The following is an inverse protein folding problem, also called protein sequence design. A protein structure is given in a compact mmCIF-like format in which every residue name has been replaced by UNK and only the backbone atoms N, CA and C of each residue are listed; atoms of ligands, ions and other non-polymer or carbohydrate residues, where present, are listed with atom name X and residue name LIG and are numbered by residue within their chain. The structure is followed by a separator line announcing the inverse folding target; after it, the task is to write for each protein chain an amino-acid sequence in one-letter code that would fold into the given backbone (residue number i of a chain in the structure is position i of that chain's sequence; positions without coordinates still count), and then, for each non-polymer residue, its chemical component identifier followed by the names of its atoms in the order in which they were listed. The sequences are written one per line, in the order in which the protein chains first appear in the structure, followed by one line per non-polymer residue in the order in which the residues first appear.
data_IF_562498150507
#
_entry.id   IF_562498150507
#
_cell.length_a   1.000
_cell.length_b   1.000
_cell.length_c   1.000
_cell.angle_alpha   90.00
_cell.angle_beta   90.00
_cell.angle_gamma   90.00
#
_symmetry.space_group_name_H-M   'P 1'
#
loop_
_entity.id
_entity.type
_entity.pdbx_description
1 polymer ?
#
# COMPACT_ATOMS: atom_id res chain seq x y z
N UNK A 1 -25.20 -52.19 57.35
CA UNK A 1 -23.97 -51.40 58.13
C UNK A 1 -23.74 -50.05 57.04
N UNK A 2 -24.40 -49.29 56.97
CA UNK A 2 -24.13 -48.02 56.16
C UNK A 2 -23.21 -46.72 56.79
N UNK A 3 -21.94 -46.35 56.61
CA UNK A 3 -21.16 -45.20 56.53
C UNK A 3 -19.68 -45.45 56.63
N UNK A 4 -19.19 -44.67 56.01
CA UNK A 4 -17.97 -44.05 55.97
C UNK A 4 -16.84 -44.64 54.72
N UNK A 5 -17.32 -44.61 53.16
CA UNK A 5 -16.44 -44.52 52.31
C UNK A 5 -16.35 -43.54 51.22
N UNK A 6 -17.38 -42.10 51.37
CA UNK A 6 -18.10 -41.32 50.66
C UNK A 6 -17.03 -40.13 51.35
N UNK A 7 -16.04 -40.30 51.91
CA UNK A 7 -15.34 -39.08 52.45
C UNK A 7 -13.77 -38.65 52.11
N UNK A 8 -13.65 -39.63 50.53
CA UNK A 8 -11.96 -39.66 50.13
C UNK A 8 -12.28 -38.90 48.69
N UNK A 9 -13.76 -39.36 48.27
CA UNK A 9 -13.95 -38.85 46.49
C UNK A 9 -14.12 -36.91 46.64
N UNK A 10 -14.27 -36.35 47.87
CA UNK A 10 -14.34 -34.94 47.92
C UNK A 10 -13.01 -33.87 47.80
N UNK A 11 -11.82 -34.72 48.17
CA UNK A 11 -10.78 -33.51 48.60
C UNK A 11 -10.63 -32.97 47.26
N UNK A 12 -10.35 -33.85 46.18
CA UNK A 12 -9.75 -33.05 44.68
C UNK A 12 -10.95 -32.39 43.94
N UNK A 13 -11.82 -31.81 44.79
CA UNK A 13 -12.30 -30.86 44.28
C UNK A 13 -12.27 -29.35 44.65
N UNK A 14 -11.49 -29.26 45.53
CA UNK A 14 -11.12 -27.78 46.21
C UNK A 14 -9.95 -27.49 46.02
N UNK A 15 -9.39 -27.02 44.91
CA UNK A 15 -8.01 -26.67 44.84
C UNK A 15 -8.52 -25.42 43.25
N UNK A 16 -9.59 -25.12 43.25
CA UNK A 16 -10.31 -23.78 42.51
C UNK A 16 -10.92 -23.08 43.82
N UNK A 17 -10.56 -21.45 43.38
CA UNK A 17 -11.72 -20.24 44.67
C UNK A 17 -10.74 -19.90 45.50
N UNK A 18 -9.76 -18.81 45.12
CA UNK A 18 -9.34 -18.47 46.21
C UNK A 18 -8.33 -17.51 46.39
N UNK A 19 -8.56 -16.74 45.13
CA UNK A 19 -7.39 -15.45 45.31
C UNK A 19 -8.13 -14.23 44.80
N UNK A 20 -8.84 -13.53 45.70
CA UNK A 20 -9.63 -12.44 45.45
C UNK A 20 -10.43 -11.75 44.63
N UNK A 21 -11.85 -11.96 44.88
CA UNK A 21 -12.61 -10.99 44.24
C UNK A 21 -12.71 -9.62 45.13
N UNK A 22 -12.12 -8.49 44.15
CA UNK A 22 -12.05 -7.21 44.28
C UNK A 22 -13.26 -6.78 43.28
N UNK A 23 -14.10 -6.29 43.27
CA UNK A 23 -15.43 -6.26 42.44
C UNK A 23 -14.89 -4.84 41.80
N UNK A 24 -15.00 -4.86 40.46
CA UNK A 24 -14.94 -4.16 39.59
C UNK A 24 -15.64 -4.37 38.61
N UNK A 25 -16.86 -3.55 38.22
CA UNK A 25 -17.64 -3.59 37.23
C UNK A 25 -16.95 -4.04 35.93
N UNK A 26 -17.85 -4.92 35.02
CA UNK A 26 -16.88 -5.59 33.83
C UNK A 26 -16.96 -4.19 32.28
N UNK A 27 -15.44 -3.61 32.60
CA UNK A 27 -15.43 -2.70 31.21
C UNK A 27 -15.44 -4.10 30.60
N UNK A 28 -15.66 -3.41 29.47
CA UNK A 28 -15.60 -4.02 28.14
C UNK A 28 -14.28 -5.35 28.14
N UNK A 29 -14.07 -6.08 27.60
CA UNK A 29 -12.77 -7.19 27.24
C UNK A 29 -12.14 -6.81 26.05
N UNK A 30 -11.22 -5.81 26.79
CA UNK A 30 -10.10 -5.26 25.74
C UNK A 30 -9.13 -6.27 25.13
N UNK A 31 -10.17 -6.51 23.85
CA UNK A 31 -9.41 -8.02 22.99
C UNK A 31 -7.81 -7.36 23.05
N UNK A 32 -7.06 -8.28 23.95
CA UNK A 32 -5.68 -7.74 23.78
C UNK A 32 -5.43 -7.69 22.20
N UNK A 33 -4.46 -6.37 22.13
CA UNK A 33 -3.13 -6.29 20.99
C UNK A 33 -2.72 -7.41 20.42
N UNK A 34 -2.56 -7.25 19.34
CA UNK A 34 -1.70 -8.46 18.52
C UNK A 34 -0.12 -8.76 19.31
N UNK A 35 0.24 -7.49 19.91
CA UNK A 35 1.55 -7.97 20.53
C UNK A 35 1.49 -8.22 21.24
N UNK A 36 0.61 -8.00 22.78
CA UNK A 36 0.16 -8.93 23.69
C UNK A 36 -0.21 -10.29 23.68
N UNK A 37 -1.12 -10.49 22.40
CA UNK A 37 -1.07 -11.86 22.10
C UNK A 37 0.09 -12.87 21.65
N UNK A 38 0.99 -12.19 20.96
CA UNK A 38 2.20 -12.93 20.74
C UNK A 38 3.17 -12.83 22.23
N UNK A 39 3.09 -12.22 22.60
CA UNK A 39 4.02 -12.14 24.02
C UNK A 39 3.61 -13.27 25.58
N UNK A 40 2.48 -13.27 25.08
CA UNK A 40 1.39 -14.09 25.72
C UNK A 40 2.01 -15.67 25.68
N UNK A 41 2.03 -16.09 24.32
CA UNK A 41 1.90 -17.13 23.61
C UNK A 41 3.69 -17.66 23.94
N UNK A 42 4.18 -16.57 23.36
CA UNK A 42 5.52 -16.89 23.91
C UNK A 42 6.57 -16.99 25.25
N UNK A 43 5.01 -16.42 26.06
CA UNK A 43 5.85 -16.83 27.63
C UNK A 43 5.24 -18.07 27.69
N UNK A 44 4.27 -18.45 27.28
CA UNK A 44 3.22 -20.50 27.61
C UNK A 44 4.63 -21.05 26.97
N UNK A 45 5.05 -20.92 25.97
CA UNK A 45 6.21 -21.66 24.80
C UNK A 45 7.19 -21.40 25.97
N UNK A 46 7.65 -20.85 26.42
CA UNK A 46 9.18 -20.60 27.10
C UNK A 46 8.83 -20.95 28.91
N UNK A 47 7.61 -20.95 29.30
CA UNK A 47 7.30 -22.29 30.15
C UNK A 47 7.46 -23.63 29.95
N UNK A 48 6.90 -23.99 29.14
CA UNK A 48 6.72 -25.05 28.53
C UNK A 48 7.65 -26.11 28.23
N UNK A 49 8.81 -25.20 27.38
CA UNK A 49 9.76 -25.29 27.37
C UNK A 49 11.11 -25.62 28.18
N UNK A 50 10.86 -25.22 29.49
CA UNK A 50 11.75 -25.12 30.87
C UNK A 50 11.02 -26.57 31.78
N UNK A 51 9.95 -26.50 31.77
CA UNK A 51 9.18 -27.87 32.41
C UNK A 51 9.67 -29.06 31.51
N UNK A 52 9.75 -29.18 30.22
CA UNK A 52 10.19 -30.22 29.43
C UNK A 52 11.68 -30.84 29.61
N UNK A 53 12.39 -29.62 29.93
CA UNK A 53 13.95 -30.79 30.64
C UNK A 53 13.82 -31.51 32.30
N UNK A 54 12.49 -31.61 32.77
CA UNK A 54 12.15 -31.89 33.76
C UNK A 54 11.53 -33.35 33.93
N UNK A 55 10.92 -33.69 32.33
CA UNK A 55 10.24 -34.74 32.45
C UNK A 55 10.74 -36.02 31.94
N UNK A 56 10.57 -36.78 33.18
CA UNK A 56 11.44 -38.26 32.56
C UNK A 56 10.56 -39.15 31.84
N UNK A 57 8.98 -39.14 32.03
CA UNK A 57 8.94 -39.96 31.49
C UNK A 57 8.36 -40.08 30.09
N UNK A 58 9.15 -40.51 28.85
CA UNK A 58 9.04 -40.86 27.35
C UNK A 58 7.87 -40.50 26.86
N UNK A 59 6.67 -41.15 27.75
CA UNK A 59 5.28 -40.60 27.11
C UNK A 59 4.26 -39.59 27.17
N UNK A 60 5.10 -38.60 28.22
CA UNK A 60 5.03 -37.36 29.17
C UNK A 60 5.44 -36.35 28.09
N UNK A 61 6.90 -36.92 28.02
CA UNK A 61 7.59 -35.80 27.05
C UNK A 61 7.40 -35.95 25.71
N UNK A 62 6.89 -36.99 25.04
CA UNK A 62 6.37 -36.90 23.91
C UNK A 62 4.96 -36.24 23.20
N UNK A 63 3.90 -36.52 24.48
CA UNK A 63 2.61 -35.39 24.51
C UNK A 63 3.43 -33.86 24.80
N UNK A 64 4.05 -33.68 25.73
CA UNK A 64 4.65 -32.03 26.14
C UNK A 64 4.99 -31.77 24.51
N UNK A 65 5.93 -32.41 23.75
CA UNK A 65 6.59 -31.65 22.69
C UNK A 65 5.93 -31.52 21.40
N UNK A 66 4.68 -32.67 21.20
CA UNK A 66 3.36 -32.49 20.25
C UNK A 66 3.16 -31.17 20.98
N UNK A 67 2.10 -31.30 21.96
CA UNK A 67 1.72 -29.28 22.07
C UNK A 67 2.42 -28.30 22.25
N UNK A 68 4.18 -28.53 22.14
CA UNK A 68 4.94 -27.12 22.15
C UNK A 68 4.51 -26.66 20.42
N UNK A 69 4.53 -28.16 19.46
CA UNK A 69 4.63 -27.88 17.98
C UNK A 69 3.45 -26.91 17.88
N UNK A 70 2.40 -27.47 18.27
CA UNK A 70 1.11 -26.83 18.48
C UNK A 70 1.35 -24.91 18.28
N UNK A 71 1.75 -24.88 19.51
CA UNK A 71 2.25 -23.42 20.14
C UNK A 71 2.97 -23.06 18.81
N UNK A 72 3.90 -23.66 18.50
CA UNK A 72 4.96 -22.94 17.68
C UNK A 72 3.75 -22.50 15.99
N UNK A 73 3.33 -23.36 15.85
CA UNK A 73 2.24 -23.10 14.41
C UNK A 73 1.21 -22.05 14.78
N UNK A 74 0.38 -21.96 16.43
CA UNK A 74 -0.24 -20.87 16.30
C UNK A 74 0.45 -19.54 16.24
N UNK A 75 2.02 -19.61 17.21
CA UNK A 75 2.70 -18.20 16.85
C UNK A 75 2.81 -17.96 15.66
N UNK A 76 3.16 -19.06 14.60
CA UNK A 76 3.48 -18.58 13.42
C UNK A 76 2.35 -17.88 12.36
N UNK A 77 1.06 -18.55 13.03
CA UNK A 77 -0.02 -18.18 12.21
C UNK A 77 -0.55 -16.71 12.55
N UNK A 78 -0.21 -16.50 13.76
CA UNK A 78 -0.20 -14.86 14.53
C UNK A 78 1.07 -13.74 13.55
N UNK A 79 1.83 -14.47 13.65
CA UNK A 79 2.85 -13.30 12.82
C UNK A 79 2.67 -13.35 11.89
N UNK A 80 2.36 -14.24 11.08
CA UNK A 80 1.58 -14.62 9.39
C UNK A 80 0.52 -12.84 9.63
N UNK A 81 -0.26 -12.76 10.52
CA UNK A 81 -1.83 -12.32 10.13
C UNK A 81 -1.23 -10.97 10.66
N UNK A 82 -0.27 -10.25 11.91
CA UNK A 82 0.19 -9.32 11.68
C UNK A 82 0.80 -8.85 10.64
N UNK A 83 1.53 -9.28 10.00
CA UNK A 83 2.62 -9.48 8.76
C UNK A 83 1.30 -9.21 7.51
N UNK A 84 0.62 -9.73 7.62
CA UNK A 84 -0.58 -9.33 6.05
C UNK A 84 -1.35 -8.09 6.80
N UNK A 85 -1.46 -7.63 8.06
CA UNK A 85 -2.25 -6.39 8.33
C UNK A 85 -1.22 -5.14 8.39
N UNK A 86 0.32 -5.57 8.41
CA UNK A 86 0.98 -4.30 8.55
C UNK A 86 1.68 -4.14 6.74
N UNK A 87 1.78 -5.33 5.90
CA UNK A 87 2.06 -4.86 4.35
C UNK A 87 0.91 -4.38 4.46
N UNK A 88 -0.70 -4.77 4.13
CA UNK A 88 -2.05 -3.55 3.72
C UNK A 88 -1.79 -2.57 3.94
N UNK A 89 -1.38 -2.16 5.74
CA UNK A 89 -1.18 -0.41 5.34
C UNK A 89 0.22 -0.20 5.32
N UNK A 90 1.02 -0.53 5.19
CA UNK A 90 2.42 -0.05 4.22
C UNK A 90 2.03 0.15 2.56
N UNK A 91 1.41 -0.76 1.98
CA UNK A 91 1.12 -0.65 0.61
C UNK A 91 0.30 0.32 0.50
N UNK A 92 -1.15 0.92 1.53
CA UNK A 92 -1.89 1.92 1.64
C UNK A 92 -0.89 3.11 1.38
N UNK A 93 0.51 3.43 2.02
CA UNK A 93 1.12 4.41 1.81
C UNK A 93 2.04 4.52 1.26
N UNK A 94 2.45 3.28 0.45
CA UNK A 94 3.83 3.59 -0.72
C UNK A 94 3.45 4.45 -1.53
N UNK A 95 1.78 4.23 -2.16
CA UNK A 95 1.57 5.36 -3.07
C UNK A 95 1.87 7.18 -2.14
N UNK A 96 2.02 7.31 -0.95
CA UNK A 96 2.17 8.69 -0.31
C UNK A 96 3.67 8.51 -0.58
N UNK A 97 4.61 7.80 -0.57
CA UNK A 97 6.31 7.06 -0.19
C UNK A 97 6.22 7.78 -1.52
N UNK A 98 5.71 7.55 -2.66
CA UNK A 98 6.35 7.78 -3.98
C UNK A 98 6.04 9.22 -4.20
N UNK A 99 4.94 10.19 -3.86
CA UNK A 99 4.74 11.42 -4.07
C UNK A 99 5.48 11.95 -3.17
N UNK A 100 6.26 11.99 -2.07
CA UNK A 100 7.50 12.46 -1.78
C UNK A 100 8.90 12.17 -2.25
N UNK A 101 9.20 11.58 -3.25
CA UNK A 101 9.98 11.25 -3.92
C UNK A 101 10.56 12.08 -4.81
N UNK A 102 11.91 12.60 -4.99
CA UNK A 102 12.33 13.64 -5.63
C UNK A 102 12.92 13.04 -6.98
N UNK A 103 12.54 11.98 -7.25
CA UNK A 103 12.54 10.88 -8.83
C UNK A 103 11.46 11.47 -9.81
N UNK A 104 11.93 11.44 -11.15
CA UNK A 104 10.76 11.26 -11.98
C UNK A 104 10.05 10.34 -12.37
N UNK A 105 10.19 9.00 -11.70
CA UNK A 105 9.32 8.06 -11.28
C UNK A 105 7.87 8.35 -10.87
N UNK A 106 7.69 9.41 -10.25
CA UNK A 106 6.86 9.85 -9.58
C UNK A 106 5.51 10.01 -11.00
N UNK A 107 5.79 10.22 -12.13
CA UNK A 107 5.23 10.98 -13.09
C UNK A 107 4.19 9.68 -14.20
N UNK A 108 5.15 8.41 -13.52
CA UNK A 108 4.67 7.25 -14.07
C UNK A 108 3.74 6.04 -13.65
N UNK A 109 3.48 6.64 -12.04
CA UNK A 109 2.98 5.68 -11.23
C UNK A 109 1.20 6.14 -10.89
N UNK A 110 0.45 5.20 -10.57
CA UNK A 110 -0.78 5.41 -10.53
C UNK A 110 -0.94 6.23 -9.02
N UNK A 111 -1.30 7.75 -9.29
CA UNK A 111 -2.22 8.31 -8.25
C UNK A 111 -2.53 7.94 -7.25
N UNK A 112 -1.96 8.07 -6.15
CA UNK A 112 -3.03 7.58 -4.81
C UNK A 112 -4.09 8.57 -4.79
N UNK A 113 -5.42 7.93 -4.28
CA UNK A 113 -6.99 8.53 -4.07
C UNK A 113 -6.57 10.11 -3.39
N UNK A 114 -7.08 10.83 -4.15
CA UNK A 114 -6.83 12.55 -3.65
C UNK A 114 -7.48 12.55 -1.82
N UNK A 115 -8.58 11.45 -1.55
CA UNK A 115 -8.62 11.16 -0.10
C UNK A 115 -7.73 10.86 1.04
N UNK A 116 -6.89 9.98 0.44
CA UNK A 116 -5.72 9.60 1.51
C UNK A 116 -4.65 10.90 1.01
N UNK A 117 -4.56 11.79 0.48
CA UNK A 117 -3.67 12.77 0.47
C UNK A 117 -3.54 13.81 1.69
N UNK A 118 -2.66 13.87 2.60
CA UNK A 118 -2.60 14.62 3.60
C UNK A 118 -3.07 16.17 2.81
N UNK A 119 -3.87 17.37 3.49
CA UNK A 119 -3.83 18.46 3.13
C UNK A 119 -2.65 19.39 2.85
N UNK A 120 -1.52 19.45 3.30
CA UNK A 120 -0.09 19.29 3.16
C UNK A 120 0.63 19.12 1.88
N UNK A 121 0.01 18.34 1.72
CA UNK A 121 0.75 17.79 0.11
C UNK A 121 -0.15 17.95 -1.20
N UNK A 122 -1.24 18.25 -0.95
CA UNK A 122 -1.62 18.42 -1.47
C UNK A 122 -1.58 19.29 -3.03
N UNK A 123 -1.18 20.42 -2.66
CA UNK A 123 -0.45 21.49 -3.97
C UNK A 123 0.56 20.44 -4.75
N UNK A 124 1.01 19.53 -3.79
CA UNK A 124 2.03 18.94 -4.60
C UNK A 124 1.52 18.09 -5.73
N UNK A 125 0.93 17.07 -4.72
CA UNK A 125 -0.10 16.40 -5.69
C UNK A 125 -0.70 16.63 -6.94
N UNK A 126 -1.41 17.83 -6.49
CA UNK A 126 -2.24 18.41 -8.23
C UNK A 126 -1.59 18.76 -9.17
N UNK A 127 0.25 19.38 -8.56
CA UNK A 127 1.48 19.40 -9.91
C UNK A 127 1.36 18.85 -10.53
N UNK A 128 1.79 17.36 -9.76
CA UNK A 128 1.73 16.37 -10.43
C UNK A 128 1.29 15.72 -11.48
N UNK A 129 -0.23 15.90 -10.50
CA UNK A 129 -1.59 15.28 -11.11
C UNK A 129 -1.52 16.17 -12.77
N UNK A 130 -1.14 17.20 -12.73
CA UNK A 130 -1.47 17.87 -14.06
C UNK A 130 -0.49 17.64 -15.10
N UNK A 131 0.95 17.26 -14.53
CA UNK A 131 1.92 17.10 -15.47
C UNK A 131 1.59 15.36 -15.99
N UNK A 132 0.99 14.57 -15.32
CA UNK A 132 0.49 13.46 -15.79
C UNK A 132 -0.84 13.46 -16.53
N UNK A 133 -1.94 14.26 -16.21
CA UNK A 133 -2.46 14.74 -17.63
C UNK A 133 -2.23 15.41 -18.58
N UNK A 134 -1.23 16.35 -18.53
CA UNK A 134 -0.81 16.84 -19.93
C UNK A 134 0.00 15.46 -20.60
N UNK A 135 1.14 14.46 -19.88
CA UNK A 135 1.58 13.05 -20.70
C UNK A 135 0.08 12.47 -21.37
N UNK A 136 -0.39 12.33 -20.74
CA UNK A 136 -1.99 11.37 -21.32
C UNK A 136 -2.51 12.08 -22.45
N UNK A 137 -2.55 13.61 -22.30
CA UNK A 137 -3.14 14.10 -23.73
C UNK A 137 -2.54 14.28 -24.96
N UNK A 138 -0.87 14.31 -24.38
CA UNK A 138 0.40 14.20 -25.12
C UNK A 138 0.06 12.81 -26.03
N UNK A 139 0.14 11.73 -25.26
CA UNK A 139 -0.24 10.54 -25.87
C UNK A 139 -1.36 10.16 -26.62
N UNK A 140 -2.65 10.60 -26.05
CA UNK A 140 -3.45 10.71 -26.89
C UNK A 140 -3.08 11.24 -28.25
N UNK A 141 -2.71 12.58 -28.62
CA UNK A 141 -2.71 13.16 -29.68
C UNK A 141 -1.76 12.55 -30.71
N UNK A 142 -0.79 11.90 -29.74
CA UNK A 142 0.40 11.20 -31.20
C UNK A 142 -0.22 10.05 -31.57
N UNK A 143 -1.32 9.24 -31.16
CA UNK A 143 -2.19 8.11 -30.85
C UNK A 143 -3.06 8.30 -32.29
N UNK A 144 -3.79 9.65 -31.67
CA UNK A 144 -4.57 9.79 -32.89
C UNK A 144 -3.56 10.30 -34.45
N UNK A 145 -2.68 10.99 -34.42
CA UNK A 145 -1.77 11.45 -35.39
C UNK A 145 -1.06 9.85 -36.00
N UNK A 146 -0.90 8.96 -35.28
CA UNK A 146 -0.35 7.71 -35.97
C UNK A 146 -1.74 6.99 -36.52
N UNK A 147 -2.97 7.02 -36.23
CA UNK A 147 -4.05 6.29 -36.75
C UNK A 147 -4.03 6.82 -38.18
N UNK A 148 -4.47 8.25 -37.77
CA UNK A 148 -4.80 9.23 -39.32
C UNK A 148 -3.92 9.04 -39.99
N UNK A 149 -2.50 9.09 -40.04
CA UNK A 149 -1.42 8.91 -40.79
C UNK A 149 -1.51 7.59 -41.70
N UNK A 150 -2.13 6.62 -40.77
CA UNK A 150 -2.32 5.28 -41.50
C UNK A 150 -3.61 5.27 -42.59
N UNK A 151 -4.35 6.13 -41.67
CA UNK A 151 -5.61 6.00 -42.91
C UNK A 151 -5.67 6.76 -43.88
N UNK A 152 -4.85 8.26 -44.26
CA UNK A 152 -4.48 8.77 -45.37
C UNK A 152 -3.53 8.30 -46.20
N UNK A 153 -2.71 7.37 -45.98
CA UNK A 153 -1.86 6.73 -46.32
C UNK A 153 -2.70 5.36 -47.61
N UNK A 154 -3.35 4.80 -46.60
CA UNK A 154 -4.44 3.78 -46.67
C UNK A 154 -5.24 4.16 -48.57
N UNK A 155 -5.78 5.51 -48.38
CA UNK A 155 -6.59 6.48 -49.25
C UNK A 155 -5.78 7.47 -50.18
N UNK A 156 -4.38 7.31 -50.25
CA UNK A 156 -4.02 7.72 -50.84
C UNK A 156 -3.90 9.44 -50.97
N UNK A 157 -4.29 9.69 -49.66
CA UNK A 157 -4.47 11.60 -48.88
C UNK A 157 -2.78 11.75 -48.30
N UNK A 158 -2.24 13.18 -48.58
CA UNK A 158 -0.89 13.87 -48.26
C UNK A 158 -1.57 13.63 -46.49
N UNK A 159 -1.18 12.92 -45.46
CA UNK A 159 -1.03 13.47 -44.23
C UNK A 159 -0.38 14.59 -43.73
N UNK A 160 0.09 15.34 -43.78
CA UNK A 160 0.11 16.63 -43.80
C UNK A 160 -0.45 17.82 -44.00
N UNK A 161 -1.76 17.27 -45.04
CA UNK A 161 -2.66 18.15 -45.38
C UNK A 161 -3.75 18.07 -44.38
N UNK A 162 -3.90 16.83 -43.43
CA UNK A 162 -5.41 16.66 -42.56
C UNK A 162 -5.17 16.80 -41.35
N UNK A 163 -3.57 16.52 -41.05
CA UNK A 163 -3.27 16.15 -39.48
C UNK A 163 -3.35 17.30 -38.54
N UNK A 164 -3.01 18.68 -39.54
CA UNK A 164 -2.67 20.08 -38.44
C UNK A 164 -4.07 20.21 -38.16
N UNK A 165 -4.92 20.09 -38.90
CA UNK A 165 -6.58 20.82 -38.75
C UNK A 165 -7.49 19.14 -38.05
N UNK A 166 -6.73 18.31 -37.49
CA UNK A 166 -7.49 17.59 -36.76
C UNK A 166 -6.72 18.05 -35.29
N UNK A 167 -5.23 18.39 -35.35
CA UNK A 167 -4.97 18.20 -33.84
C UNK A 167 -4.49 19.24 -33.03
N UNK A 168 -5.07 20.71 -33.94
CA UNK A 168 -5.16 22.24 -33.55
C UNK A 168 -5.41 22.61 -32.49
N UNK A 169 -6.43 21.81 -31.88
CA UNK A 169 -7.54 22.45 -31.00
C UNK A 169 -7.14 21.67 -29.73
N UNK A 170 -6.55 20.47 -29.81
CA UNK A 170 -5.48 19.76 -28.79
C UNK A 170 -4.21 20.09 -28.45
N UNK A 171 -3.81 20.47 -29.56
CA UNK A 171 -2.34 20.88 -29.28
C UNK A 171 -2.22 22.30 -28.42
N UNK A 172 -3.31 23.09 -29.11
CA UNK A 172 -3.65 24.75 -28.36
C UNK A 172 -4.44 24.34 -26.57
N UNK A 173 -4.98 23.38 -26.74
CA UNK A 173 -5.26 23.24 -25.27
C UNK A 173 -4.24 22.82 -23.94
N UNK A 174 -3.41 21.77 -24.53
CA UNK A 174 -2.25 20.90 -24.08
C UNK A 174 -0.79 22.23 -24.26
N UNK A 175 -1.13 23.27 -25.19
CA UNK A 175 0.02 24.32 -24.97
C UNK A 175 -0.17 25.66 -23.44
N UNK A 176 -1.67 25.62 -23.46
CA UNK A 176 -2.24 26.56 -22.18
C UNK A 176 -2.40 26.02 -20.99
N UNK A 177 -2.57 24.72 -20.94
CA UNK A 177 -1.91 24.18 -19.91
C UNK A 177 -0.73 23.87 -19.29
N UNK A 178 0.18 24.07 -20.13
CA UNK A 178 2.05 23.97 -19.87
C UNK A 178 1.88 25.29 -19.34
N UNK A 179 1.68 25.99 -19.96
CA UNK A 179 1.89 27.41 -19.76
C UNK A 179 1.51 28.09 -17.98
N UNK A 180 0.23 27.73 -18.04
CA UNK A 180 -0.51 28.37 -16.33
C UNK A 180 0.41 27.13 -15.83
N UNK A 181 0.93 25.83 -16.28
CA UNK A 181 1.66 24.92 -15.05
C UNK A 181 2.86 25.84 -14.79
N UNK A 182 3.45 26.12 -15.91
CA UNK A 182 4.77 27.51 -15.50
C UNK A 182 4.60 28.40 -14.72
N UNK A 183 3.42 29.18 -14.94
CA UNK A 183 3.22 30.30 -14.22
C UNK A 183 3.11 30.01 -12.65
N UNK A 184 3.10 28.68 -12.19
CA UNK A 184 2.66 28.12 -10.90
C UNK A 184 4.54 28.44 -10.41
N UNK A 185 5.74 28.21 -11.62
CA UNK A 185 6.73 28.08 -11.13
C UNK A 185 7.54 26.72 -10.03
N UNK A 186 6.64 25.98 -10.02
CA UNK A 186 6.77 24.52 -10.01
C UNK A 186 7.60 24.08 -8.85
N UNK A 187 7.16 24.68 -7.78
CA UNK A 187 7.94 25.39 -6.32
C UNK A 187 8.25 24.00 -5.72
N UNK A 188 7.36 23.00 -5.68
CA UNK A 188 7.76 21.75 -4.93
C UNK A 188 7.94 20.56 -5.62
N UNK A 189 8.34 20.85 -6.86
CA UNK A 189 9.27 20.18 -7.65
C UNK A 189 10.89 20.09 -7.45
N UNK A 190 11.81 18.65 -7.15
CA UNK A 190 12.89 18.53 -7.51
C UNK A 190 13.73 19.15 -8.87
N UNK A 191 15.09 19.01 -8.83
CA UNK A 191 15.46 19.58 -9.60
C UNK A 191 15.24 18.50 -11.07
N UNK A 192 15.18 17.35 -10.64
CA UNK A 192 15.17 16.01 -11.25
C UNK A 192 13.37 15.89 -12.10
N UNK A 193 12.51 16.60 -11.13
CA UNK A 193 11.12 16.52 -11.61
C UNK A 193 11.09 17.53 -12.46
N UNK A 194 11.50 18.82 -12.36
CA UNK A 194 11.48 20.04 -13.27
C UNK A 194 12.27 19.50 -14.82
N UNK A 195 13.49 18.81 -14.36
CA UNK A 195 14.18 18.33 -15.47
C UNK A 195 13.62 17.67 -16.33
N UNK A 196 12.75 16.61 -15.79
CA UNK A 196 12.05 15.64 -16.54
C UNK A 196 10.72 16.35 -17.36
N UNK A 197 10.47 17.36 -16.73
CA UNK A 197 9.11 18.23 -17.14
C UNK A 197 9.68 18.79 -18.59
N UNK A 198 10.75 19.76 -18.29
CA UNK A 198 11.57 20.23 -19.43
C UNK A 198 12.08 19.29 -20.53
N UNK A 199 12.42 18.43 -20.11
CA UNK A 199 12.96 17.33 -21.14
C UNK A 199 11.51 16.76 -22.19
N UNK A 200 11.27 15.69 -21.40
CA UNK A 200 10.08 15.20 -21.64
C UNK A 200 8.66 15.87 -22.02
N UNK A 201 8.28 16.33 -21.47
CA UNK A 201 6.51 17.33 -21.60
C UNK A 201 7.14 18.41 -23.34
N UNK A 202 8.06 18.80 -22.57
CA UNK A 202 8.70 20.12 -23.89
C UNK A 202 9.11 19.41 -25.31
N UNK A 203 9.73 18.53 -25.13
CA UNK A 203 10.41 17.93 -26.24
C UNK A 203 9.11 16.97 -27.12
N UNK A 204 7.88 16.16 -26.07
CA UNK A 204 7.53 15.94 -27.22
C UNK A 204 6.18 16.81 -27.84
N UNK A 205 5.72 17.96 -26.84
CA UNK A 205 4.93 18.97 -27.50
C UNK A 205 5.68 19.35 -28.66
N UNK A 206 6.38 19.72 -28.63
CA UNK A 206 7.71 20.60 -29.88
C UNK A 206 7.81 19.64 -30.80
N UNK A 207 7.88 18.65 -31.14
CA UNK A 207 7.47 17.93 -31.74
C UNK A 207 6.22 17.83 -32.71
N UNK A 208 5.18 18.53 -31.76
CA UNK A 208 3.72 19.03 -33.14
C UNK A 208 3.90 20.22 -33.95
N UNK A 209 5.02 20.85 -33.52
CA UNK A 209 5.17 22.10 -34.18
C UNK A 209 5.73 21.74 -36.03
N UNK A 210 6.24 20.31 -36.12
CA UNK A 210 6.60 19.80 -37.76
C UNK A 210 5.22 19.75 -38.31
N UNK A 211 4.09 19.55 -37.66
CA UNK A 211 2.75 19.37 -38.41
C UNK A 211 2.18 21.34 -38.88
N UNK A 212 2.78 22.08 -38.46
CA UNK A 212 2.18 23.13 -38.49
C UNK A 212 3.20 24.34 -39.21
N UNK A 213 4.70 23.58 -39.02
CA UNK A 213 5.52 24.61 -40.27
C UNK A 213 5.78 23.90 -41.38
N UNK A 214 4.77 24.98 -42.05
CA UNK A 214 4.70 24.72 -43.92
C UNK A 214 4.42 26.22 -44.36
N UNK A 215 5.57 27.32 -44.28
CA UNK A 215 5.64 28.20 -44.68
C UNK A 215 7.33 27.96 -45.60
#
# INVERSE_FOLDING_TARGET
MTRIVISTLIIISSIFVGFSQTHIIPSLYEVPSPSERIDSLLSVINNRKKELEHIKKNKVRADSLAILVDDYVLLVGMWQDEYKQVKKMADKYRALECLLSESDSVFNIELPNIAIVPPSLRNHYNLISQVVSIQKEIERVEQEIADKTKACIAISQEPMAVIPKLISSDVDAIYTKIAKLKETGLPTFSAVQRKYFDDNIRGRYNNFERYFTNE
#
